data_IF_439966253726
#
_entry.id   IF_439966253726
#
_cell.length_a   1.000
_cell.length_b   1.000
_cell.length_c   1.000
_cell.angle_alpha   90.00
_cell.angle_beta   90.00
_cell.angle_gamma   90.00
#
_symmetry.space_group_name_H-M   'P 1'
#
loop_
_entity.id
_entity.type
_entity.pdbx_description
1 polymer ?
#
# COMPACT_ATOMS: atom_id res chain seq x y z
N UNK A 1 -3.46 -16.24 22.78
CA UNK A 1 -2.49 -15.30 23.02
C UNK A 1 -2.05 -15.30 21.15
N UNK A 2 -1.78 -14.01 20.37
CA UNK A 2 -1.10 -14.73 19.11
C UNK A 2 0.74 -15.12 19.62
N UNK A 3 0.99 -15.32 19.23
CA UNK A 3 2.43 -15.82 19.04
C UNK A 3 3.01 -15.12 18.29
N UNK A 4 4.09 -14.72 18.75
CA UNK A 4 4.96 -13.61 17.91
C UNK A 4 6.31 -14.23 17.72
N UNK A 5 6.63 -14.40 16.37
CA UNK A 5 7.95 -14.79 15.71
C UNK A 5 8.33 -13.29 15.11
N UNK A 6 9.71 -13.53 15.67
CA UNK A 6 10.79 -12.59 14.97
C UNK A 6 12.12 -13.24 14.19
N UNK A 7 11.50 -13.45 12.94
CA UNK A 7 12.35 -13.91 12.10
C UNK A 7 13.56 -12.97 11.51
N UNK A 8 14.55 -13.32 12.31
CA UNK A 8 16.18 -12.69 11.74
C UNK A 8 17.20 -13.50 11.08
N UNK A 9 18.71 -12.94 10.98
CA UNK A 9 19.60 -13.70 11.01
C UNK A 9 20.24 -13.99 12.07
N UNK A 10 20.86 -15.08 12.33
CA UNK A 10 21.81 -15.46 13.22
C UNK A 10 22.95 -14.29 13.69
N UNK A 11 22.68 -12.82 13.71
CA UNK A 11 23.38 -11.80 14.06
C UNK A 11 21.98 -10.66 14.82
N UNK A 12 23.31 -9.71 15.16
CA UNK A 12 22.23 -8.83 15.95
C UNK A 12 21.17 -7.86 14.82
N UNK A 13 22.18 -7.14 14.11
CA UNK A 13 21.62 -6.38 13.15
C UNK A 13 19.67 -5.42 13.79
N UNK A 14 19.12 -5.31 13.19
CA UNK A 14 18.37 -4.74 13.42
C UNK A 14 17.16 -5.80 13.92
N UNK A 15 17.40 -6.49 14.09
CA UNK A 15 16.63 -7.79 14.98
C UNK A 15 16.73 -7.34 16.55
N UNK A 16 17.73 -6.95 16.89
CA UNK A 16 18.39 -6.94 18.15
C UNK A 16 17.45 -5.56 18.74
N UNK A 17 16.99 -4.48 18.32
CA UNK A 17 16.05 -3.89 19.04
C UNK A 17 15.02 -4.45 19.29
N UNK A 18 13.94 -5.25 18.67
CA UNK A 18 13.05 -5.95 18.72
C UNK A 18 13.29 -7.07 19.76
N UNK A 19 14.32 -7.66 20.04
CA UNK A 19 15.00 -8.61 20.79
C UNK A 19 14.67 -7.96 22.07
N UNK A 20 15.40 -7.09 22.52
CA UNK A 20 15.29 -6.36 23.31
C UNK A 20 14.17 -5.92 23.95
N UNK A 21 13.26 -5.28 23.36
CA UNK A 21 11.41 -4.23 23.80
C UNK A 21 11.37 -5.63 23.96
N UNK A 22 11.11 -6.82 23.34
CA UNK A 22 10.17 -8.07 24.18
C UNK A 22 10.57 -8.81 24.87
N UNK A 23 11.94 -9.04 25.22
CA UNK A 23 12.43 -9.30 26.77
C UNK A 23 11.84 -8.71 27.69
N UNK A 24 12.30 -6.60 27.55
CA UNK A 24 11.97 -6.15 28.26
C UNK A 24 10.59 -6.00 28.70
N UNK A 25 10.01 -6.28 28.16
CA UNK A 25 8.38 -6.19 28.16
C UNK A 25 7.49 -7.68 28.62
N UNK A 26 8.38 -8.66 29.22
CA UNK A 26 8.11 -10.37 29.23
C UNK A 26 7.28 -10.51 27.99
N UNK A 27 6.94 -10.17 27.15
CA UNK A 27 5.99 -10.49 26.05
C UNK A 27 6.99 -11.98 25.25
N UNK A 28 6.21 -13.26 25.64
CA UNK A 28 6.73 -14.35 25.07
C UNK A 28 6.89 -14.49 23.37
N UNK A 29 7.91 -14.70 22.37
CA UNK A 29 7.92 -14.92 20.96
C UNK A 29 9.19 -15.95 20.73
N UNK A 30 8.83 -16.64 19.61
CA UNK A 30 10.25 -17.20 19.06
C UNK A 30 10.70 -16.56 18.15
N UNK A 31 11.92 -16.85 18.49
CA UNK A 31 12.82 -16.06 18.10
C UNK A 31 13.65 -16.97 16.40
N UNK A 32 13.49 -17.06 15.97
CA UNK A 32 13.36 -17.70 14.48
C UNK A 32 14.74 -17.23 13.68
N UNK A 33 16.04 -17.82 13.89
CA UNK A 33 16.77 -17.66 13.11
C UNK A 33 17.18 -18.50 12.06
N UNK A 34 17.28 -17.47 10.75
CA UNK A 34 17.25 -17.91 9.34
C UNK A 34 18.73 -17.96 8.60
N UNK A 35 19.59 -18.68 7.93
CA UNK A 35 20.52 -18.31 7.26
C UNK A 35 20.22 -17.20 6.20
N UNK A 36 21.22 -16.73 5.12
CA UNK A 36 21.07 -16.06 4.21
C UNK A 36 20.36 -16.76 2.95
N UNK A 37 20.72 -18.38 3.10
CA UNK A 37 19.94 -18.91 1.95
C UNK A 37 18.92 -19.56 2.54
N UNK A 38 18.23 -19.32 3.57
CA UNK A 38 16.82 -19.65 3.62
C UNK A 38 15.88 -17.99 3.47
N UNK A 39 16.69 -17.11 3.17
CA UNK A 39 16.13 -15.73 3.02
C UNK A 39 15.11 -15.24 1.77
N UNK A 40 15.33 -15.62 0.48
CA UNK A 40 14.85 -16.14 -0.90
C UNK A 40 14.01 -17.04 -0.48
N UNK A 41 13.35 -17.60 0.30
CA UNK A 41 12.63 -18.56 0.64
C UNK A 41 11.43 -18.19 1.25
N UNK A 42 12.14 -17.00 2.32
CA UNK A 42 11.05 -16.88 3.76
C UNK A 42 10.73 -15.39 3.19
N UNK A 43 11.39 -14.79 2.00
CA UNK A 43 11.32 -13.43 1.47
C UNK A 43 10.05 -14.10 0.32
N UNK A 44 8.58 -13.82 0.55
CA UNK A 44 7.68 -14.16 -0.11
C UNK A 44 7.65 -12.52 -0.49
N UNK A 45 8.01 -12.87 -2.10
CA UNK A 45 8.10 -11.54 -2.41
C UNK A 45 6.86 -10.68 -3.20
N UNK A 46 6.93 -9.40 -2.88
CA UNK A 46 6.16 -8.23 -3.19
C UNK A 46 7.15 -7.56 -4.23
N UNK A 47 8.50 -7.55 -4.06
CA UNK A 47 9.60 -6.82 -4.45
C UNK A 47 9.84 -6.76 -5.94
N UNK A 48 9.10 -7.49 -6.69
CA UNK A 48 9.24 -7.71 -8.66
C UNK A 48 9.90 -8.70 -8.77
N UNK A 49 10.60 -9.21 -9.96
CA UNK A 49 11.14 -10.19 -10.23
C UNK A 49 12.80 -10.17 -10.09
N UNK A 50 12.93 -8.68 -10.16
CA UNK A 50 14.25 -8.34 -10.24
C UNK A 50 14.57 -7.10 -9.71
N UNK A 51 15.97 -6.74 -9.56
CA UNK A 51 16.07 -5.54 -8.66
C UNK A 51 15.88 -4.46 -9.56
N UNK A 52 15.48 -4.39 -10.95
CA UNK A 52 14.74 -3.16 -12.15
C UNK A 52 13.54 -3.10 -11.78
N UNK A 53 12.58 -4.04 -11.88
CA UNK A 53 11.30 -4.11 -11.29
C UNK A 53 11.32 -4.12 -10.14
N UNK A 54 12.22 -4.02 -9.08
CA UNK A 54 12.01 -3.50 -7.56
C UNK A 54 12.25 -1.89 -7.92
N UNK A 55 12.96 -1.73 -8.44
CA UNK A 55 12.76 -0.29 -8.32
C UNK A 55 12.46 0.69 -8.84
N UNK A 56 11.76 0.36 -9.93
CA UNK A 56 10.41 0.70 -10.57
C UNK A 56 9.00 0.72 -9.74
N UNK A 57 8.80 -0.58 -8.82
CA UNK A 57 7.64 -0.51 -7.65
C UNK A 57 8.27 0.81 -6.69
N UNK A 58 9.49 0.68 -6.41
CA UNK A 58 9.64 1.70 -5.55
C UNK A 58 9.33 3.31 -6.02
N UNK A 59 9.69 3.65 -7.20
CA UNK A 59 9.42 4.63 -7.43
C UNK A 59 8.24 4.97 -8.17
N UNK A 60 6.98 3.95 -8.46
CA UNK A 60 5.44 4.42 -8.49
C UNK A 60 5.12 4.13 -6.99
N UNK A 61 5.56 3.98 -5.90
CA UNK A 61 5.23 4.32 -4.51
C UNK A 61 5.45 5.65 -4.31
N UNK A 62 7.19 6.09 -4.45
CA UNK A 62 7.05 7.22 -4.09
C UNK A 62 6.34 8.39 -5.06
N UNK A 63 6.03 8.24 -6.67
CA UNK A 63 5.67 9.37 -6.77
C UNK A 63 3.66 8.97 -6.58
N UNK A 64 2.98 8.14 -5.90
CA UNK A 64 1.91 7.93 -5.67
C UNK A 64 1.67 8.48 -4.14
N UNK A 65 2.77 8.46 -3.31
CA UNK A 65 3.37 9.30 -2.22
C UNK A 65 3.16 10.69 -2.07
N UNK A 66 3.58 11.12 -3.83
CA UNK A 66 3.43 13.07 -4.00
C UNK A 66 2.07 13.13 -4.20
N UNK A 67 1.22 12.38 -4.96
CA UNK A 67 0.27 12.45 -5.34
C UNK A 67 -1.09 12.70 -3.97
N UNK A 68 -0.77 12.01 -2.92
CA UNK A 68 -0.65 11.82 -1.52
C UNK A 68 -0.71 13.04 -0.95
N UNK A 69 0.20 13.27 -0.81
CA UNK A 69 1.04 15.11 -0.51
C UNK A 69 0.20 16.01 -1.20
N UNK A 70 -0.01 15.80 -2.34
CA UNK A 70 -1.13 17.37 -3.49
C UNK A 70 -2.41 16.96 -2.81
N UNK A 71 -2.72 15.95 -2.62
CA UNK A 71 -4.29 15.77 -2.25
C UNK A 71 -4.86 16.06 -0.83
N UNK A 72 -3.47 15.90 0.08
CA UNK A 72 -3.39 16.14 1.78
C UNK A 72 -4.24 16.82 2.15
N UNK A 73 -4.50 18.56 1.63
CA UNK A 73 -4.88 19.55 2.00
C UNK A 73 -6.40 19.42 2.13
N UNK A 74 -7.04 19.14 0.80
CA UNK A 74 -8.47 18.95 0.25
C UNK A 74 -8.57 17.86 1.38
N UNK A 75 -8.22 16.49 1.59
CA UNK A 75 -8.71 15.40 2.19
C UNK A 75 -8.71 15.95 3.78
N UNK A 76 -7.92 16.56 4.63
CA UNK A 76 -8.17 17.21 5.65
C UNK A 76 -8.97 17.93 5.94
N UNK A 77 -9.44 19.12 4.87
CA UNK A 77 -10.37 20.09 4.96
C UNK A 77 -12.24 18.88 4.72
N UNK A 78 -11.88 18.17 3.80
CA UNK A 78 -13.36 17.38 3.91
C UNK A 78 -13.82 16.42 5.27
N UNK A 79 -12.47 16.24 5.92
CA UNK A 79 -12.57 15.28 7.23
C UNK A 79 -12.73 16.01 8.46
N UNK A 80 -12.98 17.29 8.23
CA UNK A 80 -12.80 18.70 9.45
C UNK A 80 -12.33 18.24 10.23
N UNK A 81 -10.36 17.93 9.67
CA UNK A 81 -9.16 18.43 10.17
C UNK A 81 -8.47 19.58 9.69
N UNK A 82 -8.84 20.20 9.13
CA UNK A 82 -8.43 21.48 9.24
C UNK A 82 -10.06 22.53 8.21
N UNK A 83 -9.44 23.62 8.76
CA UNK A 83 -10.42 25.05 7.91
C UNK A 83 -10.17 25.40 6.58
N UNK A 84 -10.59 25.56 6.08
CA UNK A 84 -10.57 25.63 4.54
C UNK A 84 -11.56 26.07 3.73
N UNK A 85 -11.08 26.17 2.24
CA UNK A 85 -12.84 26.39 1.35
C UNK A 85 -11.97 25.05 0.21
N UNK A 86 -12.83 24.24 0.23
CA UNK A 86 -13.06 22.98 -0.03
C UNK A 86 -13.30 23.20 -1.57
N UNK A 87 -13.69 23.83 -1.88
CA UNK A 87 -14.39 23.84 -3.17
C UNK A 87 -13.46 23.94 -4.15
N UNK A 88 -12.54 25.36 -3.67
CA UNK A 88 -10.92 25.96 -4.33
C UNK A 88 -10.42 25.20 -4.51
N UNK A 89 -10.01 24.38 -3.04
CA UNK A 89 -8.89 23.71 -2.92
C UNK A 89 -9.17 21.86 -4.01
N UNK A 90 -10.19 21.46 -3.89
CA UNK A 90 -10.81 20.54 -5.17
C UNK A 90 -10.93 21.14 -6.22
N UNK A 91 -10.71 22.05 -7.04
CA UNK A 91 -10.59 22.30 -8.24
C UNK A 91 -9.29 22.79 -8.51
N UNK A 92 -8.40 23.42 -7.41
CA UNK A 92 -7.53 24.28 -7.77
C UNK A 92 -6.08 22.98 -7.46
N UNK A 93 -6.02 21.92 -6.82
CA UNK A 93 -4.90 20.94 -6.56
C UNK A 93 -5.48 19.75 -6.47
N UNK A 94 -6.65 19.42 -6.05
CA UNK A 94 -7.07 17.61 -6.03
C UNK A 94 -6.97 17.55 -6.98
N UNK A 95 -8.44 17.78 -8.44
CA UNK A 95 -8.05 17.47 -9.59
C UNK A 95 -7.29 17.79 -10.42
N UNK A 96 -6.48 18.60 -10.40
CA UNK A 96 -5.22 18.26 -11.44
C UNK A 96 -4.42 17.37 -11.10
N UNK A 97 -4.50 16.95 -9.51
CA UNK A 97 -3.76 15.52 -9.29
C UNK A 97 -4.02 14.45 -9.68
N UNK A 98 -5.38 14.55 -9.15
CA UNK A 98 -6.02 13.56 -10.22
C UNK A 98 -6.18 13.31 -11.76
N UNK A 99 -5.95 14.04 -12.34
CA UNK A 99 -5.93 14.13 -14.13
C UNK A 99 -4.20 14.13 -14.14
N UNK A 100 -3.92 14.40 -13.67
CA UNK A 100 -2.23 13.89 -13.94
C UNK A 100 -1.89 12.53 -13.80
N UNK A 101 -2.01 12.06 -12.10
CA UNK A 101 -1.70 10.58 -11.55
C UNK A 101 -2.46 9.51 -11.99
N UNK A 102 -3.48 9.83 -12.13
CA UNK A 102 -4.24 8.59 -12.52
C UNK A 102 -4.38 8.22 -13.87
N UNK A 103 -3.87 9.00 -15.18
CA UNK A 103 -3.75 7.63 -15.92
C UNK A 103 -2.23 7.36 -16.21
N UNK A 104 -1.10 7.78 -15.55
CA UNK A 104 -0.20 7.20 -15.25
C UNK A 104 -0.33 5.80 -14.87
N UNK A 105 -0.76 5.56 -13.94
CA UNK A 105 -1.11 4.31 -12.89
C UNK A 105 -1.79 3.47 -14.06
N UNK A 106 -3.21 3.82 -14.40
CA UNK A 106 -3.58 3.14 -15.47
C UNK A 106 -2.86 2.72 -17.04
N UNK A 107 -1.87 3.64 -17.03
CA UNK A 107 -0.65 3.09 -18.56
C UNK A 107 0.59 1.76 -17.51
N UNK A 108 0.85 2.27 -16.07
CA UNK A 108 1.21 0.59 -15.58
C UNK A 108 0.34 -0.75 -15.80
N UNK A 109 -0.56 -0.24 -15.20
CA UNK A 109 -1.67 -1.50 -15.34
C UNK A 109 -2.04 -1.92 -16.40
N UNK A 110 -2.08 -1.29 -17.83
CA UNK A 110 -2.77 -1.37 -19.50
C UNK A 110 -1.15 -2.14 -19.48
N UNK A 111 0.24 -1.82 -19.61
CA UNK A 111 1.39 -2.41 -19.67
C UNK A 111 1.77 -3.44 -19.29
N UNK A 112 1.38 -3.91 -17.96
CA UNK A 112 1.40 -4.96 -17.31
C UNK A 112 0.26 -6.38 -17.71
N UNK A 113 -0.63 -5.56 -17.99
CA UNK A 113 -1.77 -6.62 -18.22
C UNK A 113 -2.29 -7.63 -17.61
N UNK A 114 -2.26 -7.76 -16.52
CA UNK A 114 -2.31 -8.52 -15.66
C UNK A 114 -2.95 -8.41 -14.71
N UNK A 115 -3.79 -6.95 -14.09
CA UNK A 115 -3.98 -6.73 -13.73
C UNK A 115 -3.49 -5.93 -12.17
N UNK A 116 -2.38 -6.33 -12.05
CA UNK A 116 -1.24 -5.39 -11.09
C UNK A 116 -0.22 -4.63 -12.03
N UNK A 117 0.17 -3.56 -11.31
CA UNK A 117 1.25 -2.85 -11.59
C UNK A 117 2.46 -2.99 -12.47
N UNK A 118 2.47 -4.07 -12.23
CA UNK A 118 4.34 -4.83 -13.12
C UNK A 118 3.62 -6.47 -13.22
N UNK A 119 5.00 -6.57 -14.17
CA UNK A 119 4.44 -8.11 -14.83
C UNK A 119 4.86 -9.10 -13.99
N UNK A 120 5.44 -8.73 -13.11
CA UNK A 120 5.69 -10.22 -12.13
C UNK A 120 4.32 -10.59 -11.09
N UNK A 121 3.61 -9.54 -11.30
CA UNK A 121 2.40 -9.67 -10.89
C UNK A 121 1.85 -8.78 -9.58
N UNK A 122 1.26 -9.83 -8.27
CA UNK A 122 1.09 -8.86 -7.17
C UNK A 122 2.25 -8.62 -6.54
N UNK A 123 2.45 -7.41 -6.06
CA UNK A 123 3.38 -6.40 -5.17
C UNK A 123 2.56 -5.80 -4.02
N UNK A 124 4.16 -5.00 -3.38
CA UNK A 124 3.82 -4.31 -1.99
C UNK A 124 3.21 -3.00 -2.30
N UNK A 125 3.40 -2.29 -3.77
CA UNK A 125 2.69 -0.83 -4.18
C UNK A 125 1.44 -1.39 -4.36
N UNK A 126 0.94 -2.50 -5.18
CA UNK A 126 -0.71 -2.70 -5.16
C UNK A 126 -1.45 -2.72 -3.90
N UNK A 127 -0.68 -3.30 -3.27
CA UNK A 127 -1.28 -3.06 -1.71
C UNK A 127 -1.74 -1.61 -1.39
N UNK A 128 -0.48 -1.25 -1.54
CA UNK A 128 -0.31 0.70 -0.72
C UNK A 128 -1.51 1.86 -1.50
N UNK A 129 -1.62 1.13 -3.24
CA UNK A 129 -2.23 2.16 -4.08
C UNK A 129 -3.37 1.53 -3.99
N UNK A 130 -4.17 0.41 -3.72
CA UNK A 130 -5.41 0.16 -3.76
C UNK A 130 -6.22 0.46 -2.46
N UNK A 131 -5.31 0.34 -1.15
CA UNK A 131 -5.77 0.89 -0.28
C UNK A 131 -5.93 2.42 0.06
N UNK A 132 -5.12 3.74 -1.16
CA UNK A 132 -5.20 4.70 -0.81
C UNK A 132 -6.67 4.69 -2.37
N UNK A 133 -6.94 4.40 -3.04
CA UNK A 133 -7.61 4.54 -4.10
C UNK A 133 -9.26 4.07 -3.26
N UNK A 134 -9.30 2.87 -2.88
CA UNK A 134 -10.47 2.63 -2.23
C UNK A 134 -11.11 3.65 -1.26
N UNK A 135 -10.15 4.52 -0.80
CA UNK A 135 -10.50 5.69 0.53
C UNK A 135 -11.10 6.47 -0.83
N UNK A 136 -10.79 6.77 -2.04
CA UNK A 136 -10.93 7.90 -2.90
C UNK A 136 -12.01 7.57 -3.31
N UNK A 137 -12.29 5.79 -3.73
CA UNK A 137 -13.38 6.00 -4.38
C UNK A 137 -14.90 5.78 -3.59
N UNK A 138 -14.41 5.96 -2.50
CA UNK A 138 -15.57 5.78 -1.18
C UNK A 138 -16.23 7.75 -1.31
N UNK A 139 -14.86 8.63 -1.38
CA UNK A 139 -15.26 9.63 -1.29
C UNK A 139 -15.83 10.60 -2.43
N UNK A 140 -15.77 9.96 -3.53
CA UNK A 140 -15.66 10.68 -4.84
C UNK A 140 -15.84 9.02 -6.16
N UNK A 141 -16.71 8.37 -5.90
CA UNK A 141 -17.45 7.38 -6.84
C UNK A 141 -17.33 7.83 -8.43
N UNK A 142 -17.73 9.08 -8.62
CA UNK A 142 -17.91 9.67 -9.83
C UNK A 142 -16.70 9.98 -10.41
N UNK A 143 -15.51 9.85 -9.75
CA UNK A 143 -14.09 9.75 -10.82
C UNK A 143 -14.16 8.42 -10.93
N UNK A 144 -14.48 7.12 -10.71
CA UNK A 144 -14.06 6.23 -10.94
C UNK A 144 -14.94 5.77 -12.17
N UNK A 145 -16.13 6.36 -12.22
CA UNK A 145 -16.59 6.31 -13.72
C UNK A 145 -15.79 6.04 -14.68
N UNK A 146 -14.76 7.31 -14.26
CA UNK A 146 -13.76 7.42 -15.67
C UNK A 146 -12.56 6.59 -15.45
N UNK A 147 -11.98 6.58 -14.42
CA UNK A 147 -11.06 5.59 -13.92
C UNK A 147 -11.60 4.41 -13.84
N UNK A 148 -12.37 3.44 -14.38
CA UNK A 148 -12.50 2.60 -14.02
C UNK A 148 -11.57 1.42 -13.48
N UNK A 149 -10.80 1.48 -14.99
CA UNK A 149 -9.30 -0.11 -14.52
C UNK A 149 -8.37 -0.01 -13.39
N UNK A 150 -8.40 1.39 -12.27
CA UNK A 150 -8.37 1.44 -11.41
C UNK A 150 -9.09 1.55 -10.06
N UNK A 151 -10.33 1.12 -10.67
CA UNK A 151 -11.54 0.52 -9.43
C UNK A 151 -11.57 -0.92 -9.48
N UNK A 152 -10.89 -1.50 -10.70
CA UNK A 152 -11.39 -2.94 -11.14
C UNK A 152 -10.03 -3.54 -10.09
N UNK A 153 -8.53 -2.81 -10.01
CA UNK A 153 -7.49 -3.24 -10.01
C UNK A 153 -7.68 -2.83 -8.11
N UNK A 154 -8.13 -1.96 -7.51
CA UNK A 154 -8.35 -1.98 -6.02
C UNK A 154 -9.32 -3.05 -5.50
N UNK A 155 -10.83 -3.05 -6.50
CA UNK A 155 -11.34 -4.52 -6.24
C UNK A 155 -10.90 -5.86 -6.53
N UNK A 156 -9.82 -6.03 -7.10
CA UNK A 156 -9.11 -7.09 -6.86
C UNK A 156 -8.20 -7.32 -6.36
N UNK A 157 -7.40 -6.47 -5.62
CA UNK A 157 -6.47 -6.73 -4.29
C UNK A 157 -7.31 -6.89 -3.42
N UNK A 158 -8.45 -6.19 -3.28
CA UNK A 158 -9.25 -6.24 -1.59
C UNK A 158 -10.46 -7.75 -1.38
N UNK A 159 -10.63 -8.35 -2.90
CA UNK A 159 -10.78 -9.64 -2.88
C UNK A 159 -9.50 -10.72 -2.97
N UNK A 160 -8.35 -10.22 -2.87
CA UNK A 160 -7.34 -11.66 -2.59
C UNK A 160 -7.80 -12.44 -1.64
N UNK A 161 -8.40 -13.68 -2.04
CA UNK A 161 -8.61 -14.87 -0.45
C UNK A 161 -7.50 -14.89 0.23
N UNK A 162 -5.87 -14.48 0.16
CA UNK A 162 -5.18 -13.94 1.27
C UNK A 162 -5.52 -13.29 2.39
N UNK A 163 -5.58 -12.29 1.98
CA UNK A 163 -6.69 -11.29 3.43
C UNK A 163 -8.15 -11.11 3.48
N UNK A 164 -8.77 -11.94 2.58
CA UNK A 164 -10.27 -12.16 2.46
C UNK A 164 -10.51 -11.97 4.57
N UNK A 165 -10.48 -12.78 4.92
CA UNK A 165 -10.70 -12.59 6.82
C UNK A 165 -10.42 -11.59 7.35
N UNK A 166 -8.70 -10.73 6.76
CA UNK A 166 -8.65 -9.23 7.54
C UNK A 166 -9.83 -8.76 6.89
N UNK A 167 -10.07 -8.32 5.29
CA UNK A 167 -11.00 -7.05 5.11
C UNK A 167 -12.63 -7.38 5.69
N UNK A 168 -12.73 -8.83 5.96
CA UNK A 168 -14.51 -8.87 6.55
C UNK A 168 -14.64 -8.60 7.81
N UNK A 169 -13.59 -8.74 8.40
CA UNK A 169 -12.93 -8.82 10.01
C UNK A 169 -12.62 -7.06 10.77
N UNK A 170 -11.99 -6.67 9.75
CA UNK A 170 -11.69 -5.29 10.50
C UNK A 170 -12.62 -4.26 10.93
N UNK A 171 -12.28 -3.41 11.97
CA UNK A 171 -13.15 -2.40 12.15
C UNK A 171 -13.71 -1.39 11.07
N UNK A 172 -14.94 -0.96 10.79
CA UNK A 172 -15.39 -0.56 9.58
C UNK A 172 -15.48 1.33 10.25
N UNK A 173 -14.66 1.62 9.80
CA UNK A 173 -14.10 2.98 9.90
C UNK A 173 -14.31 4.08 8.90
N UNK A 174 -15.22 5.57 9.06
CA UNK A 174 -15.11 6.19 8.19
C UNK A 174 -13.89 6.33 7.09
N UNK A 175 -12.70 6.33 7.35
CA UNK A 175 -11.41 6.48 6.35
C UNK A 175 -10.49 5.40 7.42
#
# INVERSE_FOLDING_TARGET
MSSYKLTYFPFRGRGELIRLILHYAKVPFEDNRITLEDWPSLKKSLVGQDDWEAAQIDALADFHKDFGNETQDYIMILTGRRQGDKETVYKEKFLPAVEKTFPILIKYLNVAGNGFFFKSGISWVDFFIANNILRLNALHPELFEKYHELKEHCDRVHSLPQIKDYVESRPKTEF
#
